data_IF_670679500937
#
_entry.id   IF_670679500937
#
_cell.length_a   1.000
_cell.length_b   1.000
_cell.length_c   1.000
_cell.angle_alpha   90.00
_cell.angle_beta   90.00
_cell.angle_gamma   90.00
#
_symmetry.space_group_name_H-M   'P 1'
#
loop_
_entity.id
_entity.type
_entity.pdbx_description
1 polymer ?
#
# COMPACT_ATOMS: atom_id res chain seq x y z
N UNK A 1 0.01 6.62 -44.90
CA UNK A 1 -0.35 7.22 -43.86
C UNK A 1 0.75 6.68 -42.77
N UNK A 2 1.83 7.67 -43.02
CA UNK A 2 2.86 7.02 -41.98
C UNK A 2 2.74 6.25 -40.67
N UNK A 3 3.30 5.31 -40.37
CA UNK A 3 3.10 4.02 -39.47
C UNK A 3 4.32 4.24 -38.33
N UNK A 4 4.54 5.43 -38.51
CA UNK A 4 5.82 5.74 -37.57
C UNK A 4 5.66 7.00 -36.82
N UNK A 5 4.19 7.47 -36.22
CA UNK A 5 4.16 8.42 -35.43
C UNK A 5 3.01 8.13 -33.84
N UNK A 6 3.33 7.69 -32.47
CA UNK A 6 3.12 7.31 -31.59
C UNK A 6 4.60 6.80 -30.68
N UNK A 7 3.91 6.07 -29.24
CA UNK A 7 4.70 5.74 -28.37
C UNK A 7 4.44 3.84 -28.56
N UNK A 8 5.48 2.93 -28.34
CA UNK A 8 5.12 1.63 -27.66
C UNK A 8 5.34 1.94 -26.08
N UNK A 9 3.80 1.49 -25.80
CA UNK A 9 3.81 1.51 -23.95
C UNK A 9 3.91 -0.20 -23.70
N UNK A 10 5.19 -0.82 -23.11
CA UNK A 10 5.42 -1.90 -22.94
C UNK A 10 4.53 -2.51 -21.09
N UNK A 11 4.20 -3.51 -21.62
CA UNK A 11 3.75 -4.20 -20.21
C UNK A 11 3.95 -5.64 -20.19
N UNK A 12 4.13 -6.36 -18.86
CA UNK A 12 4.79 -7.81 -18.76
C UNK A 12 4.41 -8.29 -17.58
N UNK A 13 3.86 -9.77 -17.24
CA UNK A 13 3.83 -10.27 -16.24
C UNK A 13 4.95 -11.80 -16.45
N UNK A 14 5.12 -12.54 -15.15
CA UNK A 14 5.75 -13.72 -14.74
C UNK A 14 4.37 -14.64 -14.99
N UNK A 15 3.25 -14.69 -15.33
CA UNK A 15 1.69 -14.75 -15.60
C UNK A 15 0.98 -13.82 -16.15
N UNK A 16 -0.46 -14.45 -17.71
CA UNK A 16 -0.84 -14.35 -17.90
C UNK A 16 -1.86 -13.08 -16.91
N UNK A 17 -2.51 -13.78 -15.93
CA UNK A 17 -3.14 -13.35 -14.48
C UNK A 17 -2.55 -11.88 -13.47
N UNK A 18 -0.88 -12.00 -13.62
CA UNK A 18 0.41 -10.91 -13.30
C UNK A 18 0.21 -10.11 -14.07
N UNK A 19 -0.08 -10.26 -15.80
CA UNK A 19 -0.19 -9.04 -16.20
C UNK A 19 -1.40 -8.32 -16.38
N UNK A 20 -2.48 -9.25 -16.16
CA UNK A 20 -3.78 -8.66 -16.30
C UNK A 20 -4.18 -8.04 -14.99
N UNK A 21 -3.95 -8.30 -14.19
CA UNK A 21 -3.72 -7.34 -12.80
C UNK A 21 -3.22 -6.43 -12.72
N UNK A 22 -1.91 -6.53 -13.64
CA UNK A 22 -1.41 -5.33 -13.62
C UNK A 22 -1.41 -3.87 -14.14
N UNK A 23 -2.41 -4.43 -15.32
CA UNK A 23 -3.38 -3.55 -16.34
C UNK A 23 -4.16 -2.99 -15.82
N UNK A 24 -4.88 -4.23 -14.85
CA UNK A 24 -6.30 -3.32 -14.17
C UNK A 24 -5.92 -2.28 -12.70
N UNK A 25 -4.68 -2.52 -12.44
CA UNK A 25 -4.73 -1.58 -11.94
C UNK A 25 -3.64 0.26 -12.58
N UNK A 26 -3.10 -0.17 -13.56
CA UNK A 26 -2.70 0.76 -14.59
C UNK A 26 -4.12 1.67 -15.52
N UNK A 27 -5.14 0.52 -15.25
CA UNK A 27 -6.70 1.51 -15.78
C UNK A 27 -6.92 2.33 -15.02
N UNK A 28 -7.09 1.15 -13.70
CA UNK A 28 -8.08 2.45 -12.15
C UNK A 28 -7.48 3.95 -12.13
N UNK A 29 -5.97 3.58 -12.63
CA UNK A 29 -5.18 5.16 -12.69
C UNK A 29 -5.35 6.06 -13.04
N UNK A 30 -5.05 5.49 -14.56
CA UNK A 30 -5.78 6.74 -15.38
C UNK A 30 -6.54 6.54 -15.52
N UNK A 31 -8.22 5.93 -14.96
CA UNK A 31 -9.59 6.33 -14.91
C UNK A 31 -9.68 7.06 -13.65
N UNK A 32 -8.70 7.00 -12.26
CA UNK A 32 -8.96 8.12 -11.41
C UNK A 32 -9.02 8.63 -10.73
N UNK A 33 -7.87 9.58 -11.68
CA UNK A 33 -6.85 10.18 -11.26
C UNK A 33 -6.62 11.73 -12.25
N UNK A 34 -6.58 12.62 -12.20
CA UNK A 34 -6.52 13.63 -13.10
C UNK A 34 -5.24 13.16 -14.03
N UNK A 35 -5.83 13.09 -15.47
CA UNK A 35 -5.54 12.11 -16.52
C UNK A 35 -3.99 12.72 -16.85
N UNK A 36 -4.13 14.08 -16.58
CA UNK A 36 -2.83 14.74 -17.56
C UNK A 36 -1.95 15.04 -16.58
N UNK A 37 -1.73 14.09 -14.87
CA UNK A 37 -0.71 13.64 -14.38
C UNK A 37 -0.30 12.30 -15.38
N UNK A 38 -0.70 12.16 -15.54
CA UNK A 38 -0.74 9.92 -16.39
C UNK A 38 -0.06 10.37 -18.05
N UNK A 39 0.94 11.67 -18.52
CA UNK A 39 1.48 11.71 -19.80
C UNK A 39 2.19 10.60 -20.25
N UNK A 40 2.53 9.84 -21.35
CA UNK A 40 3.13 8.97 -21.89
C UNK A 40 4.27 9.34 -21.74
N UNK A 41 5.36 10.12 -21.79
CA UNK A 41 6.54 10.76 -20.99
C UNK A 41 6.50 9.73 -19.86
N UNK A 42 5.81 10.06 -18.56
CA UNK A 42 5.91 9.79 -17.49
C UNK A 42 5.64 8.07 -17.73
N UNK A 43 4.64 7.58 -18.28
CA UNK A 43 4.22 6.30 -17.49
C UNK A 43 5.73 5.94 -18.82
N UNK A 44 6.40 6.39 -19.12
CA UNK A 44 7.41 5.23 -20.41
C UNK A 44 8.78 5.02 -19.55
N UNK A 45 8.91 6.55 -18.91
CA UNK A 45 10.29 6.48 -17.73
C UNK A 45 9.75 5.90 -16.45
N UNK A 46 8.52 5.30 -15.97
CA UNK A 46 8.52 4.55 -14.53
C UNK A 46 8.74 3.03 -15.70
N UNK A 47 8.28 2.86 -16.67
CA UNK A 47 8.11 1.53 -17.48
C UNK A 47 9.73 1.21 -17.88
N UNK A 48 10.54 1.93 -18.46
CA UNK A 48 11.73 1.87 -18.49
C UNK A 48 13.29 1.32 -17.57
N UNK A 49 12.51 1.27 -15.74
CA UNK A 49 13.36 0.78 -14.82
C UNK A 49 12.79 -0.34 -14.38
N UNK A 50 11.41 -0.91 -15.59
CA UNK A 50 11.04 -2.13 -15.31
C UNK A 50 11.81 -3.47 -15.74
N UNK A 51 12.44 -4.43 -14.68
CA UNK A 51 12.63 -5.35 -15.82
C UNK A 51 11.90 -6.63 -16.41
N UNK A 52 11.42 -6.73 -17.57
CA UNK A 52 10.99 -7.57 -18.89
C UNK A 52 10.48 -8.84 -18.57
N UNK A 53 9.45 -9.48 -18.15
CA UNK A 53 8.83 -10.48 -17.88
C UNK A 53 8.32 -11.50 -18.84
N UNK A 54 7.95 -12.44 -18.82
CA UNK A 54 7.58 -13.45 -19.94
C UNK A 54 6.53 -13.51 -20.93
N UNK A 55 5.39 -13.05 -19.98
CA UNK A 55 4.06 -12.42 -20.70
C UNK A 55 4.43 -11.37 -21.30
N UNK A 56 3.87 -10.96 -22.17
CA UNK A 56 4.21 -9.33 -22.98
C UNK A 56 3.19 -8.71 -23.44
N UNK A 57 2.67 -7.55 -23.31
CA UNK A 57 1.72 -6.51 -23.90
C UNK A 57 2.75 -5.29 -24.40
N UNK A 58 1.99 -5.05 -25.75
CA UNK A 58 2.64 -3.49 -26.28
C UNK A 58 1.40 -2.94 -26.68
N UNK A 59 0.84 -1.63 -26.38
CA UNK A 59 0.28 -0.52 -26.66
C UNK A 59 0.75 0.37 -27.56
N UNK A 60 0.11 0.44 -29.00
CA UNK A 60 0.86 1.42 -30.02
C UNK A 60 -0.21 3.06 -29.91
N UNK A 61 0.58 3.82 -29.11
CA UNK A 61 -0.62 4.95 -28.76
C UNK A 61 -0.09 6.56 -28.93
N UNK A 62 -0.73 7.39 -29.19
CA UNK A 62 -0.65 8.98 -29.33
C UNK A 62 -0.73 9.31 -27.45
N UNK A 63 -1.56 9.19 -27.13
CA UNK A 63 -1.65 9.65 -25.72
C UNK A 63 -2.09 8.37 -24.67
N UNK A 64 -2.25 9.61 -23.33
CA UNK A 64 -2.68 8.32 -22.07
C UNK A 64 -4.39 7.80 -22.45
N UNK A 65 -4.79 8.75 -22.86
CA UNK A 65 -6.82 8.92 -23.45
C UNK A 65 -6.82 7.14 -24.04
N UNK A 66 -6.20 7.20 -25.13
CA UNK A 66 -5.86 5.97 -25.94
C UNK A 66 -5.51 5.18 -25.43
N UNK A 67 -3.88 5.28 -24.64
CA UNK A 67 -3.91 3.89 -23.43
C UNK A 67 -4.87 3.14 -22.90
N UNK A 68 -5.85 4.05 -22.31
CA UNK A 68 -6.54 3.74 -21.12
C UNK A 68 -7.62 2.89 -21.71
N UNK A 69 -8.17 3.47 -22.79
CA UNK A 69 -9.03 2.71 -24.24
C UNK A 69 -8.79 1.50 -24.86
N UNK A 70 -7.22 1.47 -25.31
CA UNK A 70 -6.53 -0.04 -25.85
C UNK A 70 -6.47 -0.75 -24.72
N UNK A 71 -6.33 -0.38 -23.09
CA UNK A 71 -5.90 -1.21 -21.96
C UNK A 71 -7.64 -1.94 -21.57
N UNK A 72 -8.38 -0.99 -21.62
CA UNK A 72 -9.40 -1.58 -21.27
C UNK A 72 -10.49 -2.39 -22.33
N UNK A 73 -10.14 -2.49 -23.64
CA UNK A 73 -10.39 -2.94 -24.31
C UNK A 73 -9.66 -4.88 -24.84
N UNK A 74 -8.04 -4.55 -24.62
CA UNK A 74 -7.11 -5.53 -23.74
C UNK A 74 -8.17 -6.69 -22.81
N UNK A 75 -8.19 -5.64 -21.77
CA UNK A 75 -9.14 -6.62 -20.35
C UNK A 75 -10.52 -7.07 -20.78
N UNK A 76 -11.18 -6.50 -21.32
CA UNK A 76 -12.49 -7.15 -22.05
C UNK A 76 -12.35 -8.09 -22.61
N UNK A 77 -11.33 -8.41 -23.56
CA UNK A 77 -11.47 -9.30 -24.68
C UNK A 77 -9.58 -9.65 -25.28
N UNK A 78 -8.95 -10.13 -24.36
CA UNK A 78 -7.64 -10.17 -24.75
C UNK A 78 -7.26 -10.92 -26.04
N UNK A 79 -8.12 -11.16 -26.71
CA UNK A 79 -8.17 -12.30 -28.19
C UNK A 79 -8.75 -11.25 -28.77
N UNK A 80 -8.58 -9.61 -28.97
CA UNK A 80 -8.98 -8.95 -29.68
C UNK A 80 -8.18 -8.72 -31.12
N UNK A 81 -8.60 -8.66 -32.44
CA UNK A 81 -7.95 -8.48 -33.62
C UNK A 81 -7.50 -6.55 -33.26
N UNK A 82 -6.31 -6.66 -32.88
CA UNK A 82 -6.36 -4.92 -32.87
C UNK A 82 -4.64 -4.77 -33.14
N UNK A 83 -4.42 -4.03 -34.68
CA UNK A 83 -3.37 -4.03 -34.79
C UNK A 83 -2.39 -3.07 -33.64
N UNK A 84 -2.81 -2.10 -33.18
CA UNK A 84 -2.30 -1.26 -31.95
C UNK A 84 -2.13 -1.99 -30.47
N UNK A 85 -2.48 -3.07 -30.47
CA UNK A 85 -2.62 -4.07 -28.95
C UNK A 85 -1.92 -5.37 -29.77
N UNK A 86 -0.21 -5.68 -29.19
CA UNK A 86 0.31 -6.81 -29.63
C UNK A 86 0.83 -7.16 -28.22
N UNK A 87 0.95 -8.69 -28.38
CA UNK A 87 1.04 -9.68 -27.34
C UNK A 87 1.80 -10.48 -27.83
N UNK A 88 2.55 -11.32 -26.62
CA UNK A 88 3.50 -12.50 -26.53
C UNK A 88 4.07 -13.31 -25.47
N UNK A 89 4.27 -14.67 -25.59
CA UNK A 89 5.00 -15.02 -24.61
C UNK A 89 6.34 -15.64 -24.98
N UNK A 90 7.46 -15.21 -24.30
CA UNK A 90 8.88 -15.04 -24.66
C UNK A 90 9.07 -17.16 -24.32
N UNK A 91 8.13 -17.88 -23.97
CA UNK A 91 8.40 -19.36 -23.06
C UNK A 91 7.91 -20.01 -24.92
N UNK A 92 6.93 -19.19 -25.15
CA UNK A 92 5.44 -20.13 -25.81
C UNK A 92 6.00 -19.77 -27.34
N UNK A 93 6.34 -18.32 -27.55
CA UNK A 93 6.49 -17.87 -29.18
C UNK A 93 8.06 -17.80 -29.85
N UNK A 94 9.04 -18.38 -29.11
CA UNK A 94 10.28 -18.42 -29.40
C UNK A 94 10.33 -19.64 -30.88
N UNK A 95 9.44 -20.21 -31.01
CA UNK A 95 9.27 -21.27 -31.99
C UNK A 95 9.27 -20.07 -33.66
N UNK A 96 9.50 -19.09 -33.52
CA UNK A 96 9.24 -18.13 -34.64
C UNK A 96 10.44 -18.28 -35.48
N UNK A 97 11.61 -18.50 -34.92
CA UNK A 97 12.85 -18.56 -35.36
C UNK A 97 13.21 -19.53 -36.00
N UNK A 98 12.83 -19.16 -37.43
CA UNK A 98 13.57 -19.62 -38.61
C UNK A 98 15.12 -19.12 -38.78
N UNK A 99 16.12 -20.41 -38.20
CA UNK A 99 17.55 -19.69 -38.73
C UNK A 99 17.80 -18.84 -39.02
N UNK A 100 18.12 -17.75 -38.57
CA UNK A 100 18.36 -16.21 -39.46
C UNK A 100 18.70 -15.38 -38.13
N UNK A 101 20.32 -15.17 -38.00
CA UNK A 101 21.07 -14.32 -37.27
C UNK A 101 20.93 -12.86 -37.94
N UNK A 102 19.93 -12.60 -38.44
CA UNK A 102 19.84 -11.46 -39.39
C UNK A 102 18.12 -11.27 -39.09
N UNK A 103 17.95 -10.04 -38.21
CA UNK A 103 17.41 -9.06 -37.58
C UNK A 103 17.25 -7.96 -38.76
N UNK A 104 16.48 -7.84 -40.16
CA UNK A 104 16.62 -6.95 -40.67
C UNK A 104 16.30 -5.56 -40.39
N UNK A 105 16.64 -4.34 -40.78
CA UNK A 105 16.57 -3.24 -40.40
C UNK A 105 15.06 -2.92 -40.11
N UNK A 106 14.59 -2.79 -38.98
CA UNK A 106 12.82 -3.20 -38.64
C UNK A 106 12.18 -1.77 -39.11
N UNK A 107 11.06 -1.06 -39.62
CA UNK A 107 10.64 0.32 -40.17
C UNK A 107 9.41 0.75 -39.90
N UNK A 108 8.84 -0.27 -38.99
CA UNK A 108 7.15 -0.12 -38.29
C UNK A 108 7.10 -0.69 -36.95
N UNK A 109 6.74 0.77 -36.07
CA UNK A 109 6.64 0.57 -34.81
C UNK A 109 5.42 -0.53 -34.13
N UNK A 110 4.85 -1.20 -35.32
CA UNK A 110 3.98 -2.41 -34.80
C UNK A 110 5.19 -3.72 -35.04
N UNK A 111 6.27 -3.91 -35.74
CA UNK A 111 7.10 -4.87 -35.81
C UNK A 111 8.22 -4.63 -34.94
N UNK A 112 8.27 -3.34 -34.50
CA UNK A 112 9.33 -3.50 -33.05
C UNK A 112 8.32 -3.99 -31.63
N UNK A 113 7.27 -3.76 -31.34
CA UNK A 113 6.10 -4.27 -30.53
C UNK A 113 6.41 -5.94 -30.31
N UNK A 114 6.19 -6.20 -31.60
CA UNK A 114 5.96 -7.38 -32.05
C UNK A 114 7.51 -8.20 -31.93
N UNK A 115 8.46 -8.32 -32.28
CA UNK A 115 10.08 -8.50 -31.52
C UNK A 115 9.67 -8.33 -29.75
N UNK A 116 9.68 -7.45 -29.20
CA UNK A 116 9.75 -7.28 -27.86
C UNK A 116 8.91 -8.01 -27.19
N UNK A 117 7.66 -8.02 -27.44
CA UNK A 117 6.58 -9.45 -27.03
C UNK A 117 7.19 -11.08 -27.17
N UNK A 118 7.80 -11.17 -28.22
CA UNK A 118 8.39 -12.22 -28.74
C UNK A 118 9.74 -12.51 -27.76
N UNK A 119 10.52 -11.76 -27.22
CA UNK A 119 11.63 -11.57 -26.63
C UNK A 119 12.77 -10.87 -27.72
N UNK A 120 12.57 -10.94 -28.41
CA UNK A 120 13.79 -10.90 -29.62
C UNK A 120 14.24 -9.55 -29.45
N UNK A 121 14.22 -8.36 -28.77
CA UNK A 121 14.26 -7.32 -28.69
C UNK A 121 14.44 -6.82 -27.36
N UNK A 122 15.66 -6.49 -26.95
CA UNK A 122 15.68 -6.04 -25.27
C UNK A 122 14.89 -4.74 -25.20
N UNK A 123 14.87 -4.47 -23.34
CA UNK A 123 14.21 -3.09 -23.05
C UNK A 123 14.93 -1.86 -23.79
N UNK A 124 15.90 -1.85 -24.10
CA UNK A 124 16.62 -0.54 -24.28
C UNK A 124 16.39 -0.32 -25.97
N UNK A 125 16.00 -1.58 -26.85
CA UNK A 125 16.04 -1.24 -28.01
C UNK A 125 14.46 -1.00 -28.53
N UNK A 126 13.20 -1.01 -27.97
CA UNK A 126 12.08 -0.27 -28.23
C UNK A 126 12.50 0.80 -27.52
N UNK A 127 12.02 1.56 -28.46
CA UNK A 127 12.50 3.24 -28.54
C UNK A 127 12.16 3.73 -27.33
N UNK A 128 12.61 3.92 -26.14
CA UNK A 128 12.66 4.59 -24.94
C UNK A 128 13.92 5.36 -25.20
N UNK A 129 14.14 5.87 -26.31
CA UNK A 129 14.83 6.13 -26.77
C UNK A 129 15.08 7.80 -26.62
N UNK A 130 15.90 8.23 -25.34
CA UNK A 130 16.85 8.85 -24.70
C UNK A 130 16.56 10.62 -24.66
N UNK A 131 14.83 11.10 -24.90
CA UNK A 131 14.08 12.37 -24.96
C UNK A 131 13.20 13.01 -23.78
N UNK A 132 13.49 11.41 -23.15
CA UNK A 132 13.02 11.99 -21.65
C UNK A 132 13.97 12.60 -20.95
N UNK A 133 13.76 14.14 -20.99
CA UNK A 133 14.77 15.26 -20.37
C UNK A 133 14.27 15.11 -18.37
N UNK A 134 14.87 14.34 -17.76
CA UNK A 134 15.40 14.96 -16.23
C UNK A 134 13.60 15.79 -15.70
N UNK A 135 12.55 15.05 -15.69
CA UNK A 135 11.66 15.52 -14.49
C UNK A 135 11.12 14.66 -13.67
N UNK A 136 11.53 15.24 -12.36
CA UNK A 136 11.58 14.72 -11.02
C UNK A 136 10.09 13.91 -10.46
N UNK A 137 9.60 13.92 -11.58
CA UNK A 137 7.98 13.89 -11.05
C UNK A 137 7.74 11.66 -11.30
N UNK A 138 8.01 11.52 -9.92
CA UNK A 138 7.50 9.93 -9.81
C UNK A 138 6.04 10.08 -9.98
N UNK A 139 5.62 8.74 -10.78
CA UNK A 139 4.13 8.46 -10.87
C UNK A 139 4.04 6.97 -10.12
N UNK A 140 3.26 6.81 -9.47
CA UNK A 140 2.85 5.39 -8.98
C UNK A 140 2.16 4.62 -10.51
N UNK A 141 2.75 3.70 -11.18
CA UNK A 141 1.84 3.32 -11.95
C UNK A 141 1.34 1.52 -11.78
N UNK A 142 1.44 1.03 -10.87
CA UNK A 142 1.41 0.33 -10.10
C UNK A 142 2.51 -0.89 -10.56
N UNK A 143 3.16 -1.65 -9.31
CA UNK A 143 4.24 -2.32 -9.21
C UNK A 143 4.12 -3.92 -10.26
N UNK A 144 5.06 -4.58 -10.88
CA UNK A 144 4.65 -6.06 -11.02
C UNK A 144 4.50 -6.72 -9.61
N UNK A 145 3.08 -7.06 -9.47
CA UNK A 145 2.76 -7.79 -8.67
C UNK A 145 3.23 -9.30 -8.91
N UNK A 146 4.52 -9.17 -8.55
CA UNK A 146 5.16 -10.38 -8.23
C UNK A 146 4.44 -11.51 -7.59
N UNK A 147 3.86 -12.66 -8.18
CA UNK A 147 3.40 -13.86 -7.99
C UNK A 147 2.67 -13.36 -6.40
N UNK A 148 0.99 -13.58 -6.27
CA UNK A 148 0.55 -13.78 -5.44
C UNK A 148 1.15 -15.44 -3.92
N UNK A 149 2.41 -15.58 -3.74
CA UNK A 149 3.04 -16.11 -2.91
C UNK A 149 4.09 -15.45 -2.71
N UNK A 150 4.40 -14.09 -2.04
CA UNK A 150 4.92 -13.30 -1.65
C UNK A 150 3.91 -11.83 -1.57
N UNK A 151 2.77 -12.00 -0.83
CA UNK A 151 2.07 -11.79 -0.04
C UNK A 151 3.05 -12.21 1.45
N UNK A 152 3.31 -11.48 2.34
CA UNK A 152 4.31 -12.06 3.79
C UNK A 152 2.92 -13.41 3.90
N UNK A 153 3.91 -14.99 3.82
CA UNK A 153 2.57 -15.50 3.72
C UNK A 153 1.92 -15.39 5.05
N UNK A 154 0.16 -15.43 4.26
CA UNK A 154 -0.96 -15.77 5.48
C UNK A 154 -1.29 -14.27 5.83
N UNK A 155 -2.28 -13.34 4.76
CA UNK A 155 -3.88 -13.81 5.71
C UNK A 155 -4.16 -13.78 4.35
N UNK A 156 -5.01 -15.50 3.97
CA UNK A 156 -5.72 -15.65 3.47
C UNK A 156 -7.73 -14.89 3.82
N UNK A 157 -7.55 -13.84 3.80
CA UNK A 157 -8.90 -13.50 3.58
C UNK A 157 -9.90 -14.43 2.78
N UNK A 158 -10.88 -15.36 3.50
CA UNK A 158 -11.19 -15.68 2.76
C UNK A 158 -12.66 -15.37 3.22
N UNK A 159 -13.99 -14.75 2.38
CA UNK A 159 -15.50 -14.29 2.77
C UNK A 159 -15.80 -15.93 2.97
N UNK A 160 -16.79 -16.60 4.52
CA UNK A 160 -17.47 -17.58 4.10
C UNK A 160 -18.24 -17.10 3.83
N UNK A 161 -19.08 -16.73 2.69
CA UNK A 161 -20.32 -16.17 2.25
C UNK A 161 -21.63 -17.51 2.06
N UNK A 162 -21.70 -17.80 3.63
CA UNK A 162 -22.62 -18.81 3.81
C UNK A 162 -24.09 -18.23 3.91
N UNK A 163 -25.16 -18.87 3.21
CA UNK A 163 -26.51 -18.36 3.31
C UNK A 163 -27.20 -18.48 4.50
N UNK A 164 -26.91 -18.84 5.24
CA UNK A 164 -26.94 -19.33 6.89
C UNK A 164 -26.52 -17.81 7.85
N UNK A 165 -25.79 -17.51 7.19
CA UNK A 165 -24.29 -16.69 8.46
C UNK A 165 -25.42 -15.30 8.24
N UNK A 166 -26.23 -15.15 6.76
CA UNK A 166 -26.83 -13.67 6.61
C UNK A 166 -28.49 -13.63 7.54
N UNK A 167 -27.88 -13.34 8.63
CA UNK A 167 -28.95 -13.28 9.62
C UNK A 167 -29.79 -11.81 9.40
N UNK A 168 -31.26 -11.97 8.55
CA UNK A 168 -31.56 -10.66 8.42
C UNK A 168 -30.89 -9.53 7.37
N UNK A 169 -29.68 -10.19 6.97
CA UNK A 169 -29.29 -9.04 5.83
C UNK A 169 -28.03 -8.43 6.65
N UNK A 170 -28.41 -8.21 8.50
CA UNK A 170 -27.56 -7.20 8.49
C UNK A 170 -26.40 -7.58 8.99
N UNK A 171 -25.67 -8.61 9.30
CA UNK A 171 -24.40 -9.42 9.67
C UNK A 171 -23.88 -10.21 8.75
N UNK A 172 -23.14 -9.40 8.55
CA UNK A 172 -21.79 -10.81 7.55
C UNK A 172 -20.18 -10.65 8.21
N UNK A 173 -19.78 -12.15 8.09
CA UNK A 173 -18.82 -12.18 8.42
C UNK A 173 -17.75 -12.05 7.66
N UNK A 174 -16.48 -12.28 7.72
CA UNK A 174 -15.08 -12.58 7.05
C UNK A 174 -14.64 -12.96 7.92
N UNK A 175 -13.46 -14.21 7.11
CA UNK A 175 -12.99 -14.77 7.79
C UNK A 175 -11.06 -15.04 7.33
N UNK A 176 -10.11 -14.76 8.21
CA UNK A 176 -8.86 -14.99 8.15
C UNK A 176 -7.82 -15.64 8.94
N UNK A 177 -6.58 -16.54 8.54
CA UNK A 177 -5.84 -17.01 9.40
C UNK A 177 -4.88 -16.39 9.96
N UNK A 178 -4.44 -16.55 10.66
CA UNK A 178 -2.61 -16.16 11.22
C UNK A 178 -2.09 -17.14 11.39
N UNK A 179 -1.36 -17.94 11.05
CA UNK A 179 -0.03 -18.71 11.65
C UNK A 179 0.67 -18.19 12.51
N UNK A 180 0.97 -17.46 12.39
CA UNK A 180 2.47 -17.32 13.42
C UNK A 180 3.30 -16.81 12.52
N UNK A 181 3.71 -17.51 11.65
CA UNK A 181 4.75 -17.56 10.69
C UNK A 181 5.05 -16.57 9.63
N UNK A 182 3.55 -15.35 9.24
CA UNK A 182 4.01 -13.92 8.71
C UNK A 182 5.12 -13.47 9.07
N UNK A 183 5.67 -13.33 7.77
CA UNK A 183 7.22 -11.49 8.50
C UNK A 183 6.82 -10.44 8.94
N UNK A 184 5.53 -10.48 8.90
CA UNK A 184 4.75 -9.19 9.82
C UNK A 184 4.65 -9.71 11.34
N UNK A 185 4.66 -11.09 11.46
CA UNK A 185 4.53 -11.35 13.09
C UNK A 185 5.61 -11.88 13.76
N UNK A 186 6.38 -12.49 13.21
CA UNK A 186 7.71 -12.79 13.21
C UNK A 186 8.66 -11.25 13.12
N UNK A 187 8.77 -10.41 12.54
CA UNK A 187 8.96 -8.73 12.89
C UNK A 187 8.81 -8.11 13.69
N UNK A 188 7.72 -8.41 14.44
CA UNK A 188 7.08 -7.79 15.81
C UNK A 188 6.81 -8.53 17.06
N UNK A 189 8.01 -8.23 17.17
CA UNK A 189 8.35 -9.03 18.53
C UNK A 189 8.19 -7.81 20.01
N UNK A 190 7.47 -7.99 20.68
CA UNK A 190 7.44 -7.44 22.38
C UNK A 190 7.79 -8.06 23.46
N UNK A 191 8.30 -7.78 24.24
CA UNK A 191 8.57 -8.68 25.80
C UNK A 191 9.13 -10.12 25.39
N UNK A 192 9.98 -10.28 24.46
CA UNK A 192 10.33 -11.80 23.78
C UNK A 192 8.98 -12.72 23.00
N UNK A 193 8.34 -12.24 22.90
CA UNK A 193 6.99 -12.33 22.25
C UNK A 193 6.24 -11.95 20.91
N UNK A 194 6.09 -12.96 19.51
CA UNK A 194 5.83 -12.81 18.77
C UNK A 194 4.19 -11.99 18.54
N UNK A 195 3.59 -10.93 18.06
CA UNK A 195 2.65 -10.70 18.75
C UNK A 195 1.81 -9.56 16.91
N UNK A 196 0.89 -9.88 17.01
CA UNK A 196 0.25 -9.17 15.64
C UNK A 196 0.40 -7.70 15.77
N UNK A 197 0.78 -6.87 14.78
CA UNK A 197 0.62 -5.47 15.13
C UNK A 197 -0.86 -4.90 14.56
N UNK A 198 -1.12 -4.03 15.68
CA UNK A 198 -1.87 -3.13 16.45
C UNK A 198 -2.55 -2.54 14.62
N UNK A 199 -1.62 -2.18 13.98
CA UNK A 199 -1.45 -1.63 12.86
C UNK A 199 -2.71 -2.69 11.28
N UNK A 200 -2.39 -3.78 11.57
CA UNK A 200 -2.79 -4.87 10.82
C UNK A 200 -4.11 -4.67 10.81
N UNK A 201 -4.94 -4.02 12.46
CA UNK A 201 -6.38 -4.45 11.64
C UNK A 201 -7.26 -3.07 11.49
N UNK A 202 -6.72 -1.89 11.33
CA UNK A 202 -6.51 -0.94 10.09
C UNK A 202 -6.17 -0.54 9.02
N UNK A 203 -5.43 -1.38 8.48
CA UNK A 203 -4.68 -2.09 6.98
C UNK A 203 -5.99 -2.80 6.89
N UNK A 204 -6.25 -3.88 7.93
CA UNK A 204 -8.05 -4.81 7.29
C UNK A 204 -8.93 -3.74 7.12
N UNK A 205 -9.58 -2.96 8.07
CA UNK A 205 -10.22 -2.55 8.17
C UNK A 205 -10.74 -1.63 6.35
N UNK A 206 -9.35 -0.82 6.01
CA UNK A 206 -9.42 -0.30 4.91
C UNK A 206 -9.43 -1.30 3.47
N UNK A 207 -9.18 -2.04 3.75
CA UNK A 207 -8.93 -3.84 2.88
C UNK A 207 -10.52 -3.96 2.77
N UNK A 208 -11.12 -4.49 3.28
CA UNK A 208 -12.84 -4.69 3.67
C UNK A 208 -13.55 -3.52 3.38
N UNK A 209 -13.15 -2.57 3.17
CA UNK A 209 -14.04 -1.17 2.64
C UNK A 209 -13.01 -0.88 1.44
N UNK A 210 -12.54 -1.23 1.34
CA UNK A 210 -11.95 -0.65 -0.19
C UNK A 210 -12.74 0.12 -1.46
N UNK A 211 -14.28 -0.10 -1.33
CA UNK A 211 -14.67 0.28 -2.17
C UNK A 211 -15.57 1.30 -1.76
N UNK A 212 -15.32 1.88 -0.71
CA UNK A 212 -15.93 2.68 -0.24
C UNK A 212 -15.01 4.13 0.51
N UNK A 213 -15.39 5.09 0.85
CA UNK A 213 -15.16 6.60 1.60
C UNK A 213 -15.06 6.06 2.68
N UNK A 214 -14.26 5.46 3.75
CA UNK A 214 -14.46 5.25 5.34
C UNK A 214 -13.89 6.47 6.16
N UNK A 215 -14.29 6.93 7.54
CA UNK A 215 -13.74 6.81 8.28
C UNK A 215 -13.99 5.73 9.40
N UNK A 216 -12.92 5.32 10.24
CA UNK A 216 -13.30 4.59 11.32
C UNK A 216 -13.40 5.31 12.47
N UNK A 217 -14.07 4.85 13.61
CA UNK A 217 -14.68 5.44 14.55
C UNK A 217 -14.16 4.61 15.67
N UNK A 218 -13.91 4.97 17.16
CA UNK A 218 -13.34 4.71 17.99
C UNK A 218 -13.09 2.65 17.89
N UNK A 219 -12.11 2.93 17.32
CA UNK A 219 -11.38 1.87 16.61
C UNK A 219 -10.29 1.25 18.65
N UNK A 220 -10.42 0.52 19.28
CA UNK A 220 -10.32 0.16 20.49
C UNK A 220 -9.71 -1.36 20.30
N UNK A 221 -8.29 -1.50 20.79
CA UNK A 221 -7.88 -2.65 20.74
C UNK A 221 -7.37 -3.39 22.20
N UNK A 222 -8.72 -4.67 22.20
CA UNK A 222 -9.08 -4.63 23.49
C UNK A 222 -7.97 -5.97 24.43
N UNK A 223 -7.67 -6.67 23.37
CA UNK A 223 -6.42 -7.72 23.57
C UNK A 223 -5.58 -7.52 23.16
N UNK A 224 -3.98 -8.49 22.75
CA UNK A 224 -3.06 -8.15 22.59
C UNK A 224 -3.39 -9.79 21.82
N UNK A 225 -3.29 -9.94 20.65
CA UNK A 225 -2.85 -11.04 19.43
C UNK A 225 -1.51 -11.32 19.65
N UNK A 226 -1.34 -12.42 20.64
CA UNK A 226 0.28 -13.02 20.73
C UNK A 226 -0.05 -14.73 20.87
N UNK A 227 -1.19 -15.27 20.62
CA UNK A 227 -1.22 -16.78 20.25
C UNK A 227 -1.60 -17.32 19.03
N UNK A 228 -0.68 -18.27 18.30
CA UNK A 228 -0.68 -18.56 16.95
C UNK A 228 -0.82 -20.29 16.91
N UNK A 229 -0.98 -20.98 15.56
CA UNK A 229 -2.43 -20.02 14.84
C UNK A 229 -3.81 -19.92 15.23
N UNK A 230 -4.30 -18.74 14.62
CA UNK A 230 -5.61 -18.25 14.95
C UNK A 230 -6.46 -18.11 13.98
N UNK A 231 -7.44 -18.77 13.63
CA UNK A 231 -8.38 -17.61 12.75
C UNK A 231 -9.34 -16.94 13.43
N UNK A 232 -9.23 -15.45 12.86
CA UNK A 232 -10.02 -14.40 13.42
C UNK A 232 -10.93 -14.32 12.35
N UNK A 233 -12.48 -14.37 13.18
CA UNK A 233 -13.57 -14.09 12.56
C UNK A 233 -14.07 -12.34 12.76
N UNK A 234 -14.10 -11.91 11.64
CA UNK A 234 -14.50 -10.19 11.44
C UNK A 234 -15.96 -10.47 11.65
N UNK A 235 -16.75 -10.28 12.77
CA UNK A 235 -18.04 -9.77 12.56
C UNK A 235 -18.69 -8.43 12.07
N UNK A 236 -19.43 -8.21 10.94
CA UNK A 236 -19.67 -6.75 10.24
C UNK A 236 -21.28 -6.44 10.56
N UNK A 237 -21.75 -5.72 11.12
CA UNK A 237 -23.16 -5.62 11.81
C UNK A 237 -22.83 -4.15 11.13
N UNK A 238 -24.13 -4.80 10.02
CA UNK A 238 -24.72 -3.14 8.98
C UNK A 238 -25.96 -2.58 9.52
N UNK A 239 -26.05 -1.11 10.17
CA UNK A 239 -27.01 -0.41 10.16
C UNK A 239 -27.10 0.85 8.87
N UNK A 240 -28.12 1.25 9.09
CA UNK A 240 -28.76 2.53 8.12
C UNK A 240 -27.40 3.92 8.07
N UNK A 241 -26.73 3.85 8.96
CA UNK A 241 -25.62 4.86 9.21
C UNK A 241 -24.54 5.13 9.38
N UNK A 242 -24.35 3.65 10.26
CA UNK A 242 -22.93 2.96 10.82
C UNK A 242 -22.97 1.38 10.89
N UNK A 243 -21.62 1.16 10.63
CA UNK A 243 -20.89 0.05 10.65
C UNK A 243 -20.46 -0.78 11.84
N UNK A 244 -21.04 -1.27 12.35
CA UNK A 244 -19.74 -2.27 13.89
C UNK A 244 -19.50 -3.17 13.47
N UNK A 245 -17.83 -3.00 13.79
CA UNK A 245 -16.92 -4.25 13.53
C UNK A 245 -16.20 -4.48 14.63
N UNK A 246 -16.50 -6.29 14.33
CA UNK A 246 -15.72 -6.82 15.82
C UNK A 246 -14.42 -7.98 15.24
N UNK A 247 -13.69 -8.14 15.96
CA UNK A 247 -12.28 -8.83 15.44
C UNK A 247 -12.26 -9.99 16.76
N UNK A 248 -13.19 -11.35 16.36
CA UNK A 248 -12.92 -12.45 17.16
C UNK A 248 -12.41 -13.36 17.01
N UNK A 249 -12.01 -14.24 17.80
CA UNK A 249 -11.80 -16.05 17.77
C UNK A 249 -12.87 -16.64 17.48
N UNK A 250 -12.25 -17.92 17.76
CA UNK A 250 -13.42 -18.94 17.43
C UNK A 250 -14.32 -18.94 18.77
N UNK A 251 -13.66 -18.88 19.94
CA UNK A 251 -14.34 -19.03 21.37
C UNK A 251 -15.10 -17.19 21.51
N UNK A 252 -15.20 -16.48 21.00
CA UNK A 252 -16.02 -14.86 20.36
C UNK A 252 -15.13 -13.83 21.54
N UNK A 253 -13.63 -14.32 21.61
CA UNK A 253 -12.73 -13.40 22.62
C UNK A 253 -12.88 -12.29 21.74
N UNK A 254 -13.06 -10.65 22.06
CA UNK A 254 -12.88 -9.80 21.10
C UNK A 254 -11.75 -8.96 21.04
N UNK A 255 -10.71 -9.19 19.99
CA UNK A 255 -9.01 -8.43 19.83
C UNK A 255 -9.50 -7.03 19.36
N UNK A 256 -10.03 -6.48 18.99
CA UNK A 256 -10.20 -5.25 18.68
C UNK A 256 -11.99 -4.78 17.98
N UNK A 257 -12.29 -3.83 17.81
CA UNK A 257 -13.74 -3.21 17.43
C UNK A 257 -13.53 -2.01 16.87
N UNK A 258 -14.46 -1.52 15.88
CA UNK A 258 -14.67 -0.18 15.48
C UNK A 258 -15.82 0.04 14.74
N UNK A 259 -15.78 1.25 14.97
CA UNK A 259 -17.40 1.66 13.80
C UNK A 259 -16.48 2.24 12.74
N UNK A 260 -17.40 1.71 11.84
CA UNK A 260 -17.08 2.39 10.11
C UNK A 260 -18.43 3.41 9.66
N UNK A 261 -18.17 4.72 9.59
CA UNK A 261 -18.95 5.51 9.04
C UNK A 261 -18.61 5.42 7.34
N UNK A 262 -19.63 5.93 6.12
CA UNK A 262 -19.35 6.21 4.99
C UNK A 262 -19.77 7.50 4.61
N UNK A 263 -18.67 7.60 4.27
CA UNK A 263 -18.60 9.57 3.70
C UNK A 263 -18.73 9.25 2.40
N UNK A 264 -19.86 10.08 2.22
CA UNK A 264 -20.35 10.73 0.70
C UNK A 264 -20.32 12.01 0.39
N UNK A 265 -19.48 13.01 1.64
CA UNK A 265 -19.04 14.32 0.60
C UNK A 265 -17.40 14.22 1.06
N UNK A 266 -16.75 14.77 0.43
CA UNK A 266 -15.46 15.25 0.28
C UNK A 266 -15.04 16.53 1.43
N UNK A 267 -14.95 16.17 2.54
CA UNK A 267 -14.51 16.91 4.03
C UNK A 267 -13.14 17.12 3.77
N UNK A 268 -13.22 18.70 3.48
CA UNK A 268 -11.92 19.79 3.21
C UNK A 268 -11.43 19.46 4.89
N UNK A 269 -10.15 19.03 4.99
CA UNK A 269 -9.26 18.91 6.40
C UNK A 269 -8.70 19.91 6.53
N UNK A 270 -8.68 20.67 7.15
CA UNK A 270 -7.37 21.64 7.16
C UNK A 270 -5.97 21.09 7.27
N UNK A 271 -5.28 21.10 6.03
CA UNK A 271 -3.72 20.73 6.47
C UNK A 271 -3.02 21.73 7.62
N UNK A 272 -3.38 21.28 9.40
CA UNK A 272 -2.37 22.06 9.85
C UNK A 272 -0.79 21.36 9.81
N UNK A 273 -0.33 22.29 8.53
CA UNK A 273 0.98 21.93 8.13
C UNK A 273 1.39 22.66 9.18
N UNK A 274 2.23 21.40 10.30
CA UNK A 274 3.15 21.81 11.38
C UNK A 274 4.35 22.42 11.12
N UNK A 275 4.79 23.89 11.17
CA UNK A 275 5.37 24.54 10.83
C UNK A 275 7.17 23.73 11.42
N UNK A 276 7.94 23.36 10.37
CA UNK A 276 9.03 22.71 10.46
C UNK A 276 9.77 24.12 11.27
N UNK A 277 9.72 24.90 11.63
CA UNK A 277 10.16 25.69 12.78
C UNK A 277 10.29 25.03 14.21
N UNK A 278 8.90 24.41 14.62
CA UNK A 278 9.21 23.77 15.81
C UNK A 278 9.48 22.55 16.07
N UNK A 279 10.66 22.05 15.36
CA UNK A 279 11.95 21.17 15.56
C UNK A 279 13.04 21.73 15.12
N UNK A 280 13.45 22.79 15.11
CA UNK A 280 14.71 23.39 15.25
C UNK A 280 15.77 23.42 16.42
N UNK A 281 14.92 23.18 17.85
CA UNK A 281 16.09 22.78 18.76
C UNK A 281 16.26 21.49 18.69
N UNK A 282 15.20 20.45 18.67
CA UNK A 282 15.05 19.49 18.93
C UNK A 282 16.16 18.53 18.33
N UNK A 283 16.58 17.44 19.09
CA UNK A 283 17.64 16.63 18.81
C UNK A 283 17.33 15.25 18.16
N UNK A 284 17.60 15.17 16.63
CA UNK A 284 17.36 14.44 15.67
C UNK A 284 18.39 13.27 16.27
N UNK A 285 17.36 11.90 15.96
CA UNK A 285 18.14 10.69 16.45
C UNK A 285 18.05 10.01 15.28
N UNK A 286 19.39 9.44 14.88
CA UNK A 286 18.84 8.05 13.41
C UNK A 286 18.18 7.31 13.73
N UNK A 287 17.74 6.26 12.59
CA UNK A 287 17.22 5.25 12.49
C UNK A 287 18.33 3.89 13.66
N UNK A 288 19.27 3.68 13.87
CA UNK A 288 20.13 2.30 14.49
C UNK A 288 19.48 3.11 15.75
N UNK A 289 20.12 4.90 16.38
CA UNK A 289 19.48 5.30 17.79
C UNK A 289 17.33 4.64 18.18
N UNK A 290 17.34 5.20 17.25
CA UNK A 290 15.41 4.98 16.99
C UNK A 290 15.46 2.98 17.31
N UNK A 291 15.88 2.00 16.90
CA UNK A 291 15.80 1.03 17.28
C UNK A 291 16.31 0.31 18.08
N UNK A 292 17.21 0.76 18.53
CA UNK A 292 18.62 0.60 19.69
C UNK A 292 17.45 0.92 20.98
N UNK A 293 16.81 2.00 20.73
CA UNK A 293 15.90 2.73 22.10
C UNK A 293 14.98 1.54 22.23
N UNK A 294 14.32 1.23 21.29
CA UNK A 294 12.99 0.44 21.10
C UNK A 294 13.69 -1.07 21.86
N UNK A 295 14.45 -1.15 21.74
CA UNK A 295 15.21 -2.77 21.46
C UNK A 295 15.60 -2.78 23.53
N UNK A 296 16.05 -1.52 24.22
CA UNK A 296 16.15 -1.26 25.28
C UNK A 296 14.45 -1.29 26.04
N UNK A 297 13.80 -1.26 25.34
CA UNK A 297 11.82 -1.32 26.18
C UNK A 297 11.62 -2.94 25.74
N UNK A 298 12.07 -3.83 25.24
CA UNK A 298 12.20 -4.88 25.18
C UNK A 298 11.09 -5.06 24.17
N UNK A 299 11.42 -3.72 23.23
CA UNK A 299 10.32 -3.80 21.75
C UNK A 299 11.44 -4.44 20.27
N UNK A 300 11.32 -5.09 19.80
CA UNK A 300 12.33 -5.83 18.84
C UNK A 300 11.75 -5.91 17.43
N UNK A 301 11.79 -4.76 16.81
CA UNK A 301 11.09 -4.28 15.35
C UNK A 301 12.35 -5.25 14.23
N UNK A 302 11.77 -6.16 13.66
CA UNK A 302 12.67 -6.77 12.45
C UNK A 302 12.30 -6.15 11.27
N UNK A 303 13.14 -6.48 10.52
CA UNK A 303 13.40 -5.23 9.23
C UNK A 303 12.34 -4.82 8.72
N UNK A 304 11.13 -5.31 8.60
CA UNK A 304 9.55 -4.86 8.18
C UNK A 304 9.16 -3.56 8.75
N UNK A 305 9.21 -3.66 9.57
CA UNK A 305 8.88 -2.68 10.90
C UNK A 305 9.45 -1.50 11.33
N UNK A 306 11.04 -1.79 10.94
CA UNK A 306 12.00 -0.49 10.30
C UNK A 306 11.68 0.46 9.45
N UNK A 307 10.85 1.30 9.57
CA UNK A 307 10.58 2.24 8.48
C UNK A 307 10.94 3.40 8.88
N UNK A 308 11.43 4.39 9.92
CA UNK A 308 11.96 5.42 10.53
C UNK A 308 13.01 5.61 10.52
N UNK A 309 13.57 6.46 8.94
CA UNK A 309 14.88 7.24 8.94
C UNK A 309 15.58 8.18 10.45
N UNK A 310 14.42 8.73 11.07
CA UNK A 310 15.23 9.51 11.42
C UNK A 310 13.59 9.96 12.64
N UNK A 311 14.14 10.37 13.60
CA UNK A 311 12.87 10.61 15.05
C UNK A 311 13.44 12.28 15.37
N UNK A 312 12.53 13.29 16.07
CA UNK A 312 12.69 14.24 16.37
C UNK A 312 11.38 14.58 17.28
N UNK A 313 11.78 15.31 18.61
CA UNK A 313 10.55 15.68 19.67
C UNK A 313 10.96 17.14 20.21
N UNK A 314 9.84 17.56 20.46
CA UNK A 314 10.11 18.65 21.73
C UNK A 314 8.90 18.18 22.73
N UNK A 315 8.59 18.77 23.80
CA UNK A 315 7.33 18.61 24.72
C UNK A 315 6.01 18.70 24.20
N UNK A 316 5.91 18.94 22.77
CA UNK A 316 4.21 19.57 22.28
C UNK A 316 4.17 18.67 21.06
N UNK A 317 5.49 18.55 20.30
CA UNK A 317 5.65 17.62 18.90
C UNK A 317 6.52 16.86 18.91
N UNK A 318 5.79 15.39 18.36
CA UNK A 318 7.03 14.72 17.36
C UNK A 318 7.12 14.82 15.91
N UNK A 319 8.16 14.16 15.33
CA UNK A 319 7.88 13.55 14.01
C UNK A 319 9.03 12.55 13.88
N UNK A 320 8.68 11.39 12.77
CA UNK A 320 9.41 10.37 12.59
C UNK A 320 9.42 10.82 10.70
N UNK A 321 10.91 10.70 10.70
CA UNK A 321 10.83 10.84 8.84
C UNK A 321 10.79 9.06 8.53
N UNK A 322 10.68 8.63 7.29
CA UNK A 322 10.24 7.32 6.87
C UNK A 322 11.25 7.52 5.59
N UNK A 323 11.62 6.31 5.59
CA UNK A 323 12.10 5.47 4.56
C UNK A 323 12.31 5.88 3.08
N UNK A 324 12.51 6.60 2.49
CA UNK A 324 12.58 7.30 1.47
C UNK A 324 12.89 5.67 -0.20
N UNK A 325 13.80 4.90 0.05
CA UNK A 325 13.83 3.64 -0.44
C UNK A 325 12.92 2.41 -0.53
N UNK A 326 11.26 3.03 0.58
CA UNK A 326 10.85 1.87 0.73
C UNK A 326 9.97 2.23 -0.17
N UNK A 327 9.08 1.28 -0.97
CA UNK A 327 7.67 1.01 -1.79
C UNK A 327 6.96 0.83 -0.63
N UNK A 328 5.68 1.63 -0.69
CA UNK A 328 4.91 1.33 0.28
C UNK A 328 3.47 1.39 -0.28
N UNK A 329 2.33 0.63 0.11
CA UNK A 329 1.10 0.14 -0.42
C UNK A 329 0.03 1.37 0.26
N UNK A 330 -0.60 0.93 -0.42
CA UNK A 330 -1.79 2.27 -0.31
C UNK A 330 -2.51 2.15 1.31
N UNK A 331 -2.88 1.31 1.97
CA UNK A 331 -2.71 0.88 3.41
C UNK A 331 -1.72 0.09 3.70
N UNK A 332 -0.19 0.67 4.18
CA UNK A 332 0.45 -0.13 4.66
C UNK A 332 0.48 -0.15 6.28
N UNK A 333 0.42 -1.14 6.35
CA UNK A 333 0.31 -1.75 8.27
C UNK A 333 1.93 -1.29 8.73
N UNK A 334 2.96 -1.47 7.92
CA UNK A 334 4.63 -1.21 8.44
C UNK A 334 4.37 0.39 8.54
N UNK A 335 3.80 1.49 7.64
CA UNK A 335 3.65 2.65 7.40
C UNK A 335 2.78 3.02 8.67
N UNK A 336 1.72 2.69 8.63
CA UNK A 336 1.24 2.97 10.36
C UNK A 336 1.16 2.57 11.79
N UNK A 337 1.98 1.36 11.42
CA UNK A 337 3.05 0.85 12.27
C UNK A 337 3.60 1.77 13.12
N UNK A 338 4.79 2.36 12.18
CA UNK A 338 5.80 3.77 12.14
C UNK A 338 4.89 4.85 12.97
N UNK A 339 3.81 5.28 12.70
CA UNK A 339 3.11 6.38 13.39
C UNK A 339 2.89 5.75 14.49
N UNK A 340 2.28 4.98 14.99
CA UNK A 340 2.26 4.43 16.34
C UNK A 340 3.57 4.28 16.98
N UNK A 341 4.81 3.91 16.37
CA UNK A 341 6.13 4.17 17.23
C UNK A 341 6.99 5.56 17.22
N UNK A 342 6.21 5.99 16.39
CA UNK A 342 6.73 7.41 16.35
C UNK A 342 5.95 8.48 17.49
N UNK A 343 4.44 8.03 17.95
CA UNK A 343 3.76 8.20 19.14
C UNK A 343 4.15 7.24 20.61
N UNK A 344 4.63 6.22 20.44
CA UNK A 344 5.22 5.89 21.49
C UNK A 344 6.91 6.33 21.59
N UNK A 345 7.16 6.71 20.75
CA UNK A 345 8.80 7.70 21.35
C UNK A 345 8.44 8.57 21.97
N UNK A 346 7.57 9.27 21.39
CA UNK A 346 6.85 10.71 21.67
C UNK A 346 6.22 10.70 23.38
N UNK A 347 5.38 9.76 23.65
CA UNK A 347 4.95 9.42 25.07
C UNK A 347 5.85 9.32 25.86
N UNK A 348 7.11 8.56 25.62
CA UNK A 348 8.16 7.83 26.73
C UNK A 348 9.06 9.27 26.49
N UNK A 349 9.27 10.18 25.82
CA UNK A 349 10.24 11.68 25.86
C UNK A 349 9.30 12.22 26.95
N UNK A 350 8.04 12.25 26.76
CA UNK A 350 7.17 13.16 27.92
C UNK A 350 6.85 12.53 29.18
N UNK A 351 7.95 11.78 29.69
CA UNK A 351 7.90 10.74 30.52
C UNK A 351 6.27 9.39 30.83
N UNK A 352 5.91 9.10 29.69
CA UNK A 352 4.39 8.04 29.88
C UNK A 352 5.20 7.05 29.50
N UNK A 353 5.16 6.30 30.61
CA UNK A 353 5.10 4.36 30.29
C UNK A 353 4.21 4.07 29.64
N UNK A 354 3.94 3.83 28.29
CA UNK A 354 2.54 3.42 27.50
C UNK A 354 3.57 2.35 26.45
N UNK A 355 3.02 1.42 26.49
CA UNK A 355 3.38 0.39 25.63
C UNK A 355 2.67 -0.32 24.65
N UNK A 356 1.35 -0.69 24.52
CA UNK A 356 0.35 -0.82 23.66
C UNK A 356 -0.40 -0.06 22.82
N UNK A 357 -1.11 0.28 21.67
CA UNK A 357 -2.52 0.73 21.55
C UNK A 357 -3.28 0.73 21.93
N UNK A 358 -4.39 1.55 22.71
CA UNK A 358 -5.36 0.87 23.76
C UNK A 358 -6.35 1.63 22.70
N UNK A 359 -7.02 3.00 22.39
CA UNK A 359 -7.98 3.48 21.03
C UNK A 359 -7.34 4.33 20.39
N UNK A 360 -8.20 4.95 19.60
CA UNK A 360 -8.20 5.76 18.15
C UNK A 360 -9.88 6.30 18.32
N UNK A 361 -10.09 7.39 18.66
CA UNK A 361 -11.33 8.30 18.01
C UNK A 361 -11.96 7.72 16.65
N UNK A 362 -10.80 8.75 15.67
CA UNK A 362 -11.05 8.76 14.42
C UNK A 362 -10.17 8.51 13.76
N UNK A 363 -10.07 7.41 12.68
CA UNK A 363 -9.09 7.12 11.74
C UNK A 363 -9.44 7.66 10.59
N UNK A 364 -9.02 8.54 9.74
CA UNK A 364 -8.86 8.82 8.08
C UNK A 364 -7.91 9.13 7.04
N UNK A 365 -8.78 9.00 6.03
CA UNK A 365 -7.23 8.61 5.17
C UNK A 365 -7.92 9.61 3.58
N UNK A 366 -7.26 10.48 3.35
CA UNK A 366 -6.92 11.02 2.14
C UNK A 366 -6.71 10.93 0.98
N UNK A 367 -5.52 10.12 1.28
CA UNK A 367 -4.45 9.99 0.37
C UNK A 367 -4.04 8.72 0.72
N UNK A 368 -3.21 8.22 -0.16
CA UNK A 368 -2.94 6.76 -0.74
C UNK A 368 -0.92 6.65 0.57
N UNK A 369 -0.57 5.97 1.42
CA UNK A 369 0.11 5.95 1.78
C UNK A 369 1.58 5.53 0.77
N UNK A 370 1.58 5.27 -0.56
CA UNK A 370 2.80 5.34 -1.30
C UNK A 370 3.52 6.50 -1.51
N UNK A 371 2.42 7.34 -1.15
CA UNK A 371 3.53 9.16 -1.17
C UNK A 371 4.21 9.40 0.23
N UNK A 372 3.76 8.21 1.51
CA UNK A 372 4.18 8.49 2.68
C UNK A 372 5.67 9.06 2.69
N UNK A 373 6.16 10.33 3.16
CA UNK A 373 7.39 10.83 3.82
C UNK A 373 7.98 10.70 5.24
N UNK A 374 6.50 11.89 5.72
CA UNK A 374 7.08 12.14 7.46
C UNK A 374 5.49 11.34 8.16
N UNK A 375 5.64 11.37 9.59
CA UNK A 375 4.66 11.46 10.50
C UNK A 375 4.99 12.46 11.75
N UNK A 376 3.57 13.14 11.30
CA UNK A 376 3.78 14.30 12.90
C UNK A 376 3.01 13.58 13.75
N UNK A 377 3.14 13.75 15.08
CA UNK A 377 2.47 13.45 16.41
C UNK A 377 2.29 14.63 16.88
N UNK A 378 1.38 15.16 17.35
CA UNK A 378 0.89 16.32 18.71
C UNK A 378 0.16 16.00 19.63
N UNK A 379 0.28 16.34 20.64
CA UNK A 379 -0.41 16.26 22.09
C UNK A 379 -1.76 17.42 22.19
N UNK A 380 -2.72 16.82 22.48
CA UNK A 380 -3.72 17.53 22.66
C UNK A 380 -4.87 16.97 23.73
N UNK A 381 -4.92 17.88 24.92
CA UNK A 381 -6.10 17.31 26.14
C UNK A 381 -5.81 15.71 26.47
N UNK A 382 -4.20 15.57 26.69
CA UNK A 382 -3.60 13.97 27.03
C UNK A 382 -3.90 13.02 25.88
N UNK A 383 -4.70 13.49 24.64
CA UNK A 383 -4.51 12.67 23.36
C UNK A 383 -3.53 12.83 22.87
N UNK A 384 -3.30 11.61 21.58
CA UNK A 384 -2.30 12.25 20.74
C UNK A 384 -3.04 12.31 19.52
N UNK A 385 -2.67 13.30 18.57
CA UNK A 385 -3.39 13.21 16.87
C UNK A 385 -2.06 12.83 16.02
N UNK A 386 -1.79 12.29 15.36
CA UNK A 386 -1.05 11.14 14.32
C UNK A 386 -1.07 11.40 12.96
N UNK A 387 -0.57 11.93 12.47
CA UNK A 387 -0.70 12.85 11.11
C UNK A 387 0.44 11.71 10.21
N UNK A 388 0.03 10.95 8.98
CA UNK A 388 0.92 10.44 7.91
C UNK A 388 0.65 11.70 6.64
N UNK A 389 1.79 12.34 6.50
CA UNK A 389 1.94 13.06 5.45
C UNK A 389 3.04 12.97 4.12
N UNK A 390 2.75 13.03 2.79
CA UNK A 390 3.60 12.76 1.47
C UNK A 390 4.54 14.16 1.91
N UNK A 391 5.30 14.01 0.91
CA UNK A 391 6.68 14.84 0.56
C UNK A 391 6.47 16.49 0.22
N UNK A 392 5.17 16.63 0.06
CA UNK A 392 4.88 18.29 -0.15
C UNK A 392 4.15 18.75 1.30
N UNK A 393 4.06 18.13 2.47
CA UNK A 393 2.91 18.04 3.43
C UNK A 393 1.44 17.62 3.40
N UNK A 394 1.18 17.17 1.98
CA UNK A 394 0.22 16.79 1.66
C UNK A 394 -0.31 15.86 2.71
N UNK A 395 -1.54 16.30 3.80
CA UNK A 395 -2.18 14.56 4.63
C UNK A 395 -3.06 13.83 3.86
N UNK A 396 -2.10 12.52 4.33
CA UNK A 396 -2.65 11.36 3.09
C UNK A 396 -3.41 10.04 4.65
N UNK A 397 -3.26 10.48 5.88
CA UNK A 397 -3.96 9.47 6.85
C UNK A 397 -4.13 9.97 8.44
N UNK A 398 -4.20 9.77 9.40
CA UNK A 398 -4.56 10.39 10.59
C UNK A 398 -5.29 9.81 11.44
N UNK A 399 -4.36 9.26 13.20
CA UNK A 399 -4.89 8.69 13.81
C UNK A 399 -5.61 9.32 14.66
N UNK A 400 -6.49 10.49 14.78
CA UNK A 400 -7.04 10.88 15.75
C UNK A 400 -7.59 10.59 17.36
N UNK A 401 -7.19 11.34 18.25
CA UNK A 401 -7.55 10.86 19.76
C UNK A 401 -6.59 9.50 20.16
N UNK A 402 -5.62 9.50 19.68
CA UNK A 402 -5.29 8.44 19.95
C UNK A 402 -4.47 8.44 21.79
N UNK A 403 -4.84 7.06 22.33
CA UNK A 403 -4.57 6.91 23.64
C UNK A 403 -3.83 5.35 23.90
N UNK A 404 -2.99 5.37 23.42
CA UNK A 404 -2.12 3.74 24.14
C UNK A 404 -1.97 3.73 25.83
N UNK A 405 -1.64 2.19 26.29
CA UNK A 405 -1.68 2.10 27.95
C UNK A 405 -0.43 1.06 28.36
N UNK A 406 -0.26 1.56 29.60
CA UNK A 406 1.26 0.52 30.23
C UNK A 406 0.59 -0.03 30.79
N UNK A 407 0.89 -1.85 30.20
CA UNK A 407 0.88 -2.95 30.42
C UNK A 407 0.88 -3.11 32.21
N UNK A 408 1.19 -2.10 32.74
CA UNK A 408 1.71 -2.52 34.76
C UNK A 408 0.31 -2.66 35.05
N UNK A 409 -0.21 -3.31 35.72
CA UNK A 409 -1.03 -3.79 36.55
C UNK A 409 -0.76 -2.90 37.96
N UNK A 410 -1.40 -1.91 38.15
CA UNK A 410 -0.89 -1.19 39.23
C UNK A 410 -0.80 -2.38 40.33
N UNK A 411 0.39 -2.79 41.10
CA UNK A 411 0.01 -3.67 42.07
C UNK A 411 -1.09 -2.46 43.29
N UNK A 412 -2.18 -2.98 43.17
CA UNK A 412 -2.83 -2.68 44.63
C UNK A 412 -2.70 -3.39 45.67
#
# INVERSE_FOLDING_TARGET
>A
MNDNTGYIIPFSGNSKKELEYYLNEVKRRLSSYNISLYNIQVILEVLSRKKSKQYRVAFIVDDSEELLNLITLYLSDPAVDNKKIVTGNILQDTNFIGDSNEIKEVDSLGEIAQLWCWGLRNDANIQLDKQVALHNRRIDLGGYYYNSEHIPRSMGMVSPLNKEELINNQIRYEKFTLTGEEDFIQDHVLYGKSIAPAAMYIELLFKVFENKRVTIRNLTWSKVLDSFPVTLKLKITESINEVRVEFLDGNELLYCSADVVFNNTKQEFSSNIVDNQLFLSSIEIDSSNIYTSFSDMKINYGSTFQKLESYSSNDEVARGNLNKNSSYRMYDMTVIDAALQTALLFNRNVGNEVNYPFIVEEIESQGALEDADHIIVTKKNNKLNIGIYGINGIYLLGLNGYIGFSGKKKKI
#
